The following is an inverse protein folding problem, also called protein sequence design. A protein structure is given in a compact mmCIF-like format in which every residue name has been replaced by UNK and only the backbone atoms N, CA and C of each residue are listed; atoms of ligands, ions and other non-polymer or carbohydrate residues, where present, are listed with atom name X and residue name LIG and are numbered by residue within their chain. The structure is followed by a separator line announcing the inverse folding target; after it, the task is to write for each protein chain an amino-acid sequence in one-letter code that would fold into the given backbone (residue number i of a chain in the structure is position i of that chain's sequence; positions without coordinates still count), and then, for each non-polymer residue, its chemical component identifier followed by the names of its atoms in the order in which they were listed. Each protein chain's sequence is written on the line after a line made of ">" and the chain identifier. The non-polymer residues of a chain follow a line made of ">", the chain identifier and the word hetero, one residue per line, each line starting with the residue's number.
data_IF_274373404865
#
_entry.id   IF_274373404865
#
_cell.length_a   1.000
_cell.length_b   1.000
_cell.length_c   1.000
_cell.angle_alpha   90.00
_cell.angle_beta   90.00
_cell.angle_gamma   90.00
#
_symmetry.space_group_name_H-M   'P 1'
#
loop_
_entity.id
_entity.type
_entity.pdbx_description
1 polymer ?
#
# COMPACT_ATOMS: atom_id res chain seq x y z
N UNK A 1 -29.18 -14.08 56.10
CA UNK A 1 -28.93 -12.68 55.24
C UNK A 1 -27.88 -12.38 54.40
N UNK A 2 -26.47 -12.29 55.79
CA UNK A 2 -25.38 -11.92 55.45
C UNK A 2 -24.74 -12.74 54.27
N UNK A 3 -24.79 -14.35 54.42
CA UNK A 3 -24.29 -15.09 53.36
C UNK A 3 -24.61 -15.41 52.30
N UNK A 4 -26.01 -14.96 52.17
CA UNK A 4 -26.46 -14.67 50.73
C UNK A 4 -26.30 -13.52 49.79
N UNK A 5 -25.47 -12.53 50.96
CA UNK A 5 -25.19 -10.95 49.87
C UNK A 5 -23.57 -10.91 49.76
N UNK A 6 -22.69 -11.76 50.21
CA UNK A 6 -21.76 -12.09 49.86
C UNK A 6 -21.60 -13.23 48.99
N UNK A 7 -22.30 -14.49 48.33
CA UNK A 7 -22.29 -15.45 47.13
C UNK A 7 -22.72 -14.43 45.88
N UNK A 8 -23.81 -13.45 46.21
CA UNK A 8 -24.55 -12.40 45.30
C UNK A 8 -23.29 -11.07 44.69
N UNK A 9 -22.48 -10.85 45.76
CA UNK A 9 -21.32 -9.69 45.31
C UNK A 9 -20.21 -10.43 44.62
N UNK A 10 -19.83 -12.19 44.91
CA UNK A 10 -19.30 -12.84 44.18
C UNK A 10 -19.31 -12.89 42.54
N UNK A 11 -20.51 -13.54 42.56
CA UNK A 11 -20.98 -13.35 40.97
C UNK A 11 -21.31 -11.87 40.04
N UNK A 12 -21.56 -11.37 40.72
CA UNK A 12 -21.27 -9.39 40.15
C UNK A 12 -20.21 -9.38 40.09
N UNK A 13 -19.44 -10.13 40.07
CA UNK A 13 -17.88 -9.60 40.04
C UNK A 13 -17.20 -10.69 38.86
N UNK A 14 -18.05 -11.68 39.14
CA UNK A 14 -16.96 -12.48 37.61
C UNK A 14 -18.10 -12.35 36.45
N UNK A 15 -19.34 -11.30 35.62
CA UNK A 15 -19.86 -10.73 34.96
C UNK A 15 -18.88 -9.44 34.30
N UNK A 16 -18.33 -9.11 34.96
CA UNK A 16 -17.69 -8.00 34.59
C UNK A 16 -16.58 -7.77 33.62
N UNK A 17 -15.84 -9.71 33.25
CA UNK A 17 -15.02 -9.96 32.68
C UNK A 17 -14.78 -10.43 31.18
N UNK A 18 -16.08 -10.69 30.90
CA UNK A 18 -16.03 -10.98 29.53
C UNK A 18 -17.17 -9.95 28.70
N UNK A 19 -16.64 -8.58 29.05
CA UNK A 19 -17.53 -7.76 28.16
C UNK A 19 -16.09 -6.34 27.58
N UNK A 20 -14.91 -6.96 27.50
CA UNK A 20 -14.44 -5.87 26.29
C UNK A 20 -12.98 -6.35 25.96
N UNK A 21 -12.79 -7.52 24.90
CA UNK A 21 -11.80 -8.17 24.39
C UNK A 21 -12.34 -7.94 22.66
N UNK A 22 -13.23 -7.67 22.40
CA UNK A 22 -13.17 -7.59 20.85
C UNK A 22 -12.28 -6.26 20.61
N UNK A 23 -10.64 -6.51 20.43
CA UNK A 23 -9.80 -6.14 20.47
C UNK A 23 -9.67 -6.22 18.62
N UNK A 24 -11.05 -5.24 17.90
CA UNK A 24 -10.72 -4.65 16.62
C UNK A 24 -9.28 -4.35 17.05
N UNK A 25 -8.66 -5.20 15.87
CA UNK A 25 -7.22 -4.65 15.41
C UNK A 25 -7.12 -4.01 14.80
N UNK A 26 -6.93 -2.56 15.86
CA UNK A 26 -6.52 -1.05 15.18
C UNK A 26 -4.92 -1.04 14.46
N UNK A 27 -4.79 -1.64 13.41
CA UNK A 27 -3.54 -1.00 12.86
C UNK A 27 -3.62 0.33 12.62
N UNK A 28 -2.48 1.21 13.09
CA UNK A 28 -2.20 2.67 13.76
C UNK A 28 -3.06 3.16 12.21
N UNK A 29 -3.05 4.43 12.77
CA UNK A 29 -3.70 5.70 11.71
C UNK A 29 -3.13 6.07 10.76
N UNK A 30 -3.43 5.72 9.50
CA UNK A 30 -2.46 6.49 8.65
C UNK A 30 -2.99 7.76 7.94
N UNK A 31 -2.39 8.65 8.37
CA UNK A 31 -2.81 9.68 8.43
C UNK A 31 -2.21 10.82 6.97
N UNK A 32 -3.56 11.15 6.22
CA UNK A 32 -2.29 11.28 4.66
C UNK A 32 -2.32 12.75 4.30
N UNK A 33 -1.33 13.14 4.15
CA UNK A 33 -1.46 14.66 3.27
C UNK A 33 -2.42 14.96 2.01
N UNK A 34 -3.06 15.73 2.46
CA UNK A 34 -4.42 16.24 1.42
C UNK A 34 -3.56 17.25 0.64
N UNK A 35 -2.70 17.59 0.74
CA UNK A 35 -1.87 18.68 -0.35
C UNK A 35 -1.64 17.72 -1.63
N UNK A 36 -2.74 17.28 -2.76
CA UNK A 36 -2.45 16.74 -4.06
C UNK A 36 -3.74 15.79 -4.37
N UNK A 37 -3.39 14.63 -4.86
CA UNK A 37 -4.36 13.48 -5.03
C UNK A 37 -4.18 12.66 -4.41
N UNK A 38 -5.24 12.08 -3.77
CA UNK A 38 -5.11 11.04 -2.77
C UNK A 38 -5.14 9.57 -3.39
N UNK A 39 -4.71 8.65 -3.48
CA UNK A 39 -4.90 7.41 -4.09
C UNK A 39 -5.27 6.57 -3.00
N UNK A 40 -5.39 7.00 -2.10
CA UNK A 40 -6.32 5.89 -0.98
C UNK A 40 -7.88 6.74 -0.58
N UNK A 41 -9.01 5.95 -0.11
CA UNK A 41 -9.59 6.61 0.30
C UNK A 41 -9.56 6.84 1.90
N UNK A 42 -10.23 8.30 1.84
CA UNK A 42 -10.02 8.57 3.50
C UNK A 42 -11.29 8.88 4.12
N UNK A 43 -11.05 9.09 5.66
CA UNK A 43 -11.89 9.75 6.31
C UNK A 43 -11.37 11.16 6.36
N UNK A 44 -12.95 11.84 7.20
CA UNK A 44 -12.83 13.04 7.29
C UNK A 44 -11.65 13.53 8.08
N UNK A 45 -10.83 12.59 8.75
CA UNK A 45 -9.65 12.46 9.46
C UNK A 45 -8.64 12.62 8.78
N UNK A 46 -8.57 12.78 7.78
CA UNK A 46 -7.60 12.06 6.65
C UNK A 46 -6.77 10.39 6.76
N UNK A 47 -7.98 10.03 7.75
CA UNK A 47 -7.20 8.34 7.45
C UNK A 47 -7.40 7.55 6.61
N UNK A 48 -6.36 6.54 6.10
CA UNK A 48 -6.40 5.73 5.14
C UNK A 48 -7.68 4.97 5.60
N UNK A 49 -8.92 4.85 5.05
CA UNK A 49 -9.86 3.38 4.84
C UNK A 49 -9.46 2.29 4.51
N UNK A 50 -9.37 0.83 5.39
CA UNK A 50 -9.05 -0.23 5.27
C UNK A 50 -9.89 -1.15 5.49
N UNK A 51 -9.69 -2.45 4.81
CA UNK A 51 -10.49 -3.26 4.76
C UNK A 51 -10.23 -4.14 6.21
N UNK A 52 -11.71 -5.16 6.55
CA UNK A 52 -11.46 -5.91 7.84
C UNK A 52 -10.18 -7.16 7.91
N UNK A 53 -9.23 -7.34 6.36
CA UNK A 53 -7.99 -7.99 6.23
C UNK A 53 -6.75 -6.87 6.55
N UNK A 54 -6.65 -5.88 6.79
CA UNK A 54 -6.03 -4.64 6.85
C UNK A 54 -5.41 -3.46 5.22
N UNK A 55 -6.06 -4.43 4.45
CA UNK A 55 -5.97 -3.69 3.09
C UNK A 55 -6.47 -2.19 2.89
N UNK A 56 -5.73 -1.27 2.40
CA UNK A 56 -5.73 -0.68 2.31
C UNK A 56 -6.93 0.03 0.63
N UNK A 57 -8.03 0.54 1.12
CA UNK A 57 -9.00 1.08 -0.41
C UNK A 57 -8.25 2.10 -1.30
N UNK A 58 -8.23 1.57 -2.24
CA UNK A 58 -7.52 2.62 -3.28
C UNK A 58 -8.85 3.50 -4.26
N UNK A 59 -8.63 4.46 -4.61
CA UNK A 59 -9.23 5.52 -5.01
C UNK A 59 -9.59 5.20 -6.87
N UNK A 60 -9.91 5.53 -8.03
CA UNK A 60 -9.88 5.26 -9.54
C UNK A 60 -9.06 6.12 -9.52
N UNK A 61 -8.16 7.10 -8.99
CA UNK A 61 -6.94 8.19 -9.63
C UNK A 61 -5.88 7.10 -8.74
N UNK A 62 -6.23 6.29 -8.24
CA UNK A 62 -4.33 5.26 -7.89
C UNK A 62 -3.70 5.26 -8.67
N UNK A 63 -2.29 5.15 -8.23
CA UNK A 63 -1.09 4.99 -8.97
C UNK A 63 -0.05 4.65 -8.44
N UNK A 64 1.07 3.56 -8.79
CA UNK A 64 2.18 3.49 -7.68
C UNK A 64 3.33 4.72 -7.60
N UNK A 65 2.92 5.59 -8.69
CA UNK A 65 3.73 7.14 -8.63
C UNK A 65 2.93 7.75 -7.48
N UNK A 66 1.49 8.16 -7.19
CA UNK A 66 0.84 9.09 -6.25
C UNK A 66 0.90 8.18 -4.95
N UNK A 67 1.20 6.14 -4.78
CA UNK A 67 1.27 6.08 -3.73
C UNK A 67 2.62 5.99 -3.50
N UNK A 68 3.89 6.15 -4.12
CA UNK A 68 5.12 6.59 -3.38
C UNK A 68 5.65 8.10 -3.46
N UNK A 69 4.59 9.23 -3.36
CA UNK A 69 4.69 10.55 -3.23
C UNK A 69 4.15 10.95 -2.84
N UNK A 70 2.72 10.54 -2.40
CA UNK A 70 1.82 11.09 -1.64
C UNK A 70 2.32 10.65 0.02
N UNK A 71 2.20 11.62 1.08
CA UNK A 71 2.97 11.68 1.87
C UNK A 71 2.14 10.98 3.32
N UNK A 72 1.96 10.12 4.27
CA UNK A 72 1.69 9.60 5.60
C UNK A 72 2.43 10.01 6.40
N UNK A 73 2.65 11.01 7.50
CA UNK A 73 3.89 11.87 8.49
C UNK A 73 4.75 11.90 6.89
N UNK A 74 5.99 11.06 7.60
CA UNK A 74 7.37 11.18 7.26
C UNK A 74 7.16 10.53 5.83
N UNK A 75 6.98 9.07 5.53
CA UNK A 75 6.80 8.47 4.58
C UNK A 75 5.63 8.29 3.40
N UNK A 76 5.91 7.85 2.28
CA UNK A 76 4.94 7.64 1.28
C UNK A 76 3.79 7.00 1.84
N UNK A 77 2.55 7.15 1.87
CA UNK A 77 1.19 6.05 2.27
C UNK A 77 1.39 4.89 1.55
N UNK A 78 1.51 4.50 0.79
CA UNK A 78 2.25 3.01 0.08
C UNK A 78 2.95 2.62 0.63
N UNK A 79 4.07 3.26 1.31
CA UNK A 79 4.74 2.57 2.59
C UNK A 79 4.07 1.93 3.77
N UNK A 80 3.12 2.03 3.64
CA UNK A 80 1.94 1.12 4.80
C UNK A 80 0.92 0.37 4.12
N UNK A 81 0.53 1.10 2.92
CA UNK A 81 -0.38 0.14 2.06
C UNK A 81 -0.25 -0.63 0.68
N UNK A 82 1.09 -0.05 0.53
CA UNK A 82 1.08 -0.95 -1.11
C UNK A 82 2.79 -1.50 -1.00
N UNK A 83 3.25 -2.29 0.42
CA UNK A 83 4.99 -2.10 -0.07
C UNK A 83 5.61 -2.81 -0.89
N UNK A 84 4.77 -3.79 -1.67
CA UNK A 84 5.18 -4.10 -2.89
C UNK A 84 5.73 -3.77 -3.95
N UNK A 85 4.96 -2.08 -4.66
CA UNK A 85 5.01 -1.55 -5.62
C UNK A 85 5.41 -0.15 -4.96
N UNK A 86 5.97 0.03 -3.55
CA UNK A 86 6.60 1.55 -3.56
C UNK A 86 7.97 0.63 -3.47
N UNK A 87 8.87 1.68 -3.84
CA UNK A 87 10.52 1.35 -3.61
C UNK A 87 10.74 1.14 -2.35
N UNK A 88 11.43 0.31 -1.49
CA UNK A 88 11.94 0.05 -0.11
C UNK A 88 12.98 0.97 0.25
N UNK A 89 13.55 2.45 -0.58
CA UNK A 89 14.37 2.75 -0.15
C UNK A 89 13.44 4.26 0.84
N UNK A 90 12.12 4.71 0.26
CA UNK A 90 11.58 5.60 0.27
C UNK A 90 10.54 5.05 1.80
N UNK A 91 10.82 4.12 1.97
CA UNK A 91 10.40 3.74 3.33
C UNK A 91 10.78 3.95 4.13
N UNK A 92 12.19 3.30 4.25
CA UNK A 92 13.02 3.54 5.59
C UNK A 92 13.89 5.06 5.46
N UNK A 93 13.88 5.74 6.45
CA UNK A 93 14.41 7.00 7.17
C UNK A 93 15.55 6.90 6.62
N UNK A 94 16.32 7.31 5.57
CA UNK A 94 18.06 7.12 5.94
C UNK A 94 18.00 8.29 7.17
N UNK A 95 18.81 7.49 8.25
CA UNK A 95 19.38 7.73 9.04
C UNK A 95 20.98 8.93 8.40
N UNK A 96 20.45 10.22 8.26
CA UNK A 96 21.20 11.02 8.27
C UNK A 96 22.67 10.24 8.71
N UNK A 97 23.46 9.68 8.01
CA UNK A 97 25.26 9.31 9.17
C UNK A 97 25.12 10.58 9.26
N UNK A 98 26.17 11.20 10.54
CA UNK A 98 26.67 12.49 11.01
C UNK A 98 27.78 12.67 10.00
N UNK A 99 27.32 13.85 9.57
CA UNK A 99 28.78 14.60 9.13
C UNK A 99 29.97 14.44 9.30
N UNK A 100 30.73 13.67 8.92
CA UNK A 100 32.59 14.20 9.28
C UNK A 100 33.06 13.84 8.33
N UNK A 101 33.76 14.88 7.64
CA UNK A 101 34.77 15.09 6.74
C UNK A 101 35.30 14.68 5.52
N UNK A 102 35.11 15.62 4.80
CA UNK A 102 35.10 15.38 3.31
C UNK A 102 36.41 14.71 3.08
N UNK A 103 36.29 13.44 2.76
CA UNK A 103 37.02 12.62 1.61
C UNK A 103 36.42 12.17 0.21
N UNK A 104 36.32 12.81 -0.95
CA UNK A 104 36.24 12.27 -2.22
C UNK A 104 36.45 10.63 -2.23
N UNK A 105 35.83 9.87 -1.62
CA UNK A 105 35.40 8.30 -1.94
C UNK A 105 34.59 8.43 -3.56
N UNK A 106 35.27 6.69 -4.29
CA UNK A 106 34.54 7.30 -5.13
C UNK A 106 33.06 7.05 -5.15
N UNK A 107 32.23 7.73 -6.39
CA UNK A 107 30.64 7.77 -6.76
C UNK A 107 30.26 6.19 -6.58
N UNK A 108 29.22 5.59 -6.10
CA UNK A 108 28.91 4.44 -6.01
C UNK A 108 28.10 4.19 -7.26
N UNK A 109 28.69 3.07 -8.37
CA UNK A 109 28.62 2.73 -9.54
C UNK A 109 26.77 3.04 -9.59
N UNK A 110 25.96 3.71 -10.32
CA UNK A 110 24.85 3.73 -10.37
C UNK A 110 24.72 2.26 -10.49
N UNK A 111 23.28 1.63 -9.94
CA UNK A 111 22.69 0.64 -10.07
C UNK A 111 21.74 0.65 -11.50
N UNK A 112 22.04 0.10 -12.21
CA UNK A 112 21.23 0.41 -13.88
C UNK A 112 19.85 0.58 -13.47
N UNK A 113 19.27 2.02 -13.68
CA UNK A 113 17.84 2.54 -13.98
C UNK A 113 16.78 1.75 -14.46
N UNK A 114 15.77 1.36 -13.60
CA UNK A 114 14.74 0.30 -14.26
C UNK A 114 14.55 0.60 -15.58
N UNK A 115 15.08 0.27 -16.97
CA UNK A 115 14.50 0.20 -18.07
C UNK A 115 12.82 0.24 -18.00
N UNK A 116 12.48 1.00 -18.26
CA UNK A 116 10.91 1.51 -18.52
C UNK A 116 10.60 1.47 -19.96
N UNK A 117 10.33 0.04 -21.02
CA UNK A 117 9.90 0.33 -22.30
C UNK A 117 8.51 0.33 -22.39
N UNK A 118 8.04 1.35 -22.74
CA UNK A 118 6.25 1.79 -22.94
C UNK A 118 6.38 1.32 -24.56
N UNK A 119 5.36 0.58 -24.12
CA UNK A 119 4.55 -0.35 -24.90
C UNK A 119 3.36 0.23 -25.48
N UNK A 120 2.58 1.00 -26.18
CA UNK A 120 2.00 1.36 -26.80
C UNK A 120 1.04 -0.19 -28.00
N UNK A 121 0.11 -0.74 -26.97
CA UNK A 121 -0.55 -1.16 -27.99
C UNK A 121 -2.25 -1.03 -28.50
N UNK A 122 -1.90 -1.36 -29.15
CA UNK A 122 -3.89 -0.66 -30.34
C UNK A 122 -4.72 -1.50 -29.80
N UNK A 123 -5.83 -0.98 -28.80
CA UNK A 123 -7.10 -1.89 -29.03
C UNK A 123 -7.76 -2.61 -30.10
N UNK A 124 -7.70 -1.60 -30.98
CA UNK A 124 -8.47 -2.07 -32.68
C UNK A 124 -7.76 -3.28 -33.20
N UNK A 125 -6.76 -3.73 -32.55
CA UNK A 125 -5.77 -4.51 -33.02
C UNK A 125 -6.06 -5.77 -32.25
N UNK A 126 -5.93 -6.16 -31.50
CA UNK A 126 -6.58 -7.06 -30.14
C UNK A 126 -7.85 -7.53 -29.97
N UNK A 127 -8.60 -6.77 -29.98
CA UNK A 127 -10.40 -6.77 -29.78
C UNK A 127 -11.26 -5.96 -31.15
N UNK A 128 -12.08 -7.00 -31.03
CA UNK A 128 -13.11 -6.71 -32.27
C UNK A 128 -14.04 -5.44 -31.67
N UNK A 129 -14.18 -4.50 -32.56
CA UNK A 129 -15.27 -3.88 -31.89
C UNK A 129 -16.39 -3.90 -30.48
N UNK A 130 -16.65 -3.47 -29.46
CA UNK A 130 -17.68 -3.87 -28.76
C UNK A 130 -17.32 -5.02 -28.30
N UNK A 131 -16.13 -5.55 -28.06
CA UNK A 131 -15.82 -6.67 -27.55
C UNK A 131 -14.50 -7.00 -27.08
N UNK A 132 -14.54 -7.53 -25.56
CA UNK A 132 -13.06 -7.80 -25.13
C UNK A 132 -12.27 -9.46 -25.31
N UNK A 133 -12.90 -9.68 -26.42
CA UNK A 133 -12.09 -11.41 -26.92
C UNK A 133 -11.18 -11.33 -27.43
N UNK A 134 -10.06 -11.27 -27.25
CA UNK A 134 -9.06 -11.28 -28.05
C UNK A 134 -8.87 -11.92 -29.53
N UNK A 135 -8.73 -11.09 -31.10
CA UNK A 135 -8.61 -11.91 -31.70
C UNK A 135 -7.46 -13.08 -31.99
N UNK A 136 -7.09 -14.00 -32.40
CA UNK A 136 -6.12 -14.57 -32.52
C UNK A 136 -4.89 -13.88 -33.30
N UNK A 137 -4.63 -12.71 -33.86
CA UNK A 137 -3.74 -11.94 -33.90
C UNK A 137 -3.11 -11.38 -32.50
N UNK A 138 -4.23 -10.69 -32.11
CA UNK A 138 -3.90 -10.15 -30.85
C UNK A 138 -3.00 -10.82 -29.35
N UNK A 139 -3.57 -12.08 -29.92
CA UNK A 139 -3.04 -13.23 -28.71
C UNK A 139 -1.65 -13.28 -29.35
N UNK A 140 -1.03 -13.80 -30.32
CA UNK A 140 0.10 -13.80 -30.66
C UNK A 140 1.30 -12.86 -30.54
N UNK A 141 0.52 -11.31 -30.78
CA UNK A 141 0.69 -9.94 -30.46
C UNK A 141 1.46 -9.96 -28.86
N UNK A 142 0.46 -10.74 -27.81
CA UNK A 142 0.68 -10.29 -26.48
C UNK A 142 1.74 -11.52 -26.32
N UNK A 143 1.62 -12.90 -26.54
CA UNK A 143 2.23 -13.89 -26.44
C UNK A 143 3.91 -13.48 -26.80
N UNK A 144 4.10 -12.48 -28.01
CA UNK A 144 5.33 -12.42 -28.62
C UNK A 144 6.02 -10.99 -27.92
N UNK A 145 5.06 -10.23 -26.63
CA UNK A 145 5.48 -9.21 -25.74
C UNK A 145 5.89 -9.91 -24.70
N UNK A 146 5.19 -11.07 -23.67
CA UNK A 146 5.57 -11.76 -22.94
C UNK A 146 7.02 -12.77 -22.93
N UNK A 147 7.12 -13.36 -24.45
CA UNK A 147 8.50 -13.75 -24.33
C UNK A 147 9.52 -12.85 -24.40
N UNK A 148 9.35 -11.64 -24.95
CA UNK A 148 10.63 -10.58 -24.94
C UNK A 148 10.43 -9.95 -22.80
N UNK A 149 9.59 -10.04 -22.37
CA UNK A 149 9.58 -9.45 -21.12
C UNK A 149 10.53 -10.50 -20.47
N UNK A 150 10.60 -11.52 -20.55
CA UNK A 150 11.66 -12.63 -20.01
C UNK A 150 13.15 -12.25 -20.05
N UNK A 151 13.21 -11.68 -21.14
CA UNK A 151 14.85 -11.63 -21.45
C UNK A 151 15.09 -10.30 -20.98
N UNK A 152 14.10 -9.19 -19.95
CA UNK A 152 14.55 -7.83 -19.46
C UNK A 152 14.75 -7.91 -17.80
#
# INVERSE_FOLDING_TARGET
>A
MIKQAKKQLLIAAAMAALGLSASASFAKDVVVDTKGEVPYVIDARSVVARSGADLCWRTGYWTPAAASTTLAGEFPVGCECDKDVVPQDKCVKTAAAPAAGAKSAPAPVAAPAPVAEKIKLAADALFEFDKAVLLPAGKAKLDDLAAKSKDV
#
